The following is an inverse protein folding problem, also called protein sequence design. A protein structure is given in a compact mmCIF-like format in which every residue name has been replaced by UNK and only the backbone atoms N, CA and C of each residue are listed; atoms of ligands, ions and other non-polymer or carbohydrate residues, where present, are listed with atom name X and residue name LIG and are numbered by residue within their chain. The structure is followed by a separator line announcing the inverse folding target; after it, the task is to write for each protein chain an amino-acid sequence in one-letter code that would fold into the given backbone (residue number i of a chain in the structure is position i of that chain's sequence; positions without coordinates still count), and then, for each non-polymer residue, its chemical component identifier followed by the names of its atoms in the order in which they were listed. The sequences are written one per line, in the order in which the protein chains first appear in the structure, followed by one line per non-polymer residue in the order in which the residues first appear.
data_IF_095824773823
#
_entry.id   IF_095824773823
#
_cell.length_a   1.000
_cell.length_b   1.000
_cell.length_c   1.000
_cell.angle_alpha   90.00
_cell.angle_beta   90.00
_cell.angle_gamma   90.00
#
_symmetry.space_group_name_H-M   'P 1'
#
loop_
_entity.id
_entity.type
_entity.pdbx_description
1 polymer ?
#
# COMPACT_ATOMS: atom_id res chain seq x y z
N UNK A 1 19.82 23.03 47.02
CA UNK A 1 19.04 22.34 45.23
C UNK A 1 18.36 21.21 45.71
N UNK A 2 18.98 19.61 45.53
CA UNK A 2 18.67 18.36 45.83
C UNK A 2 17.70 18.36 46.49
N UNK A 3 17.63 19.23 47.90
CA UNK A 3 16.57 18.23 49.09
C UNK A 3 15.00 19.15 48.17
N UNK A 4 15.12 20.43 47.75
CA UNK A 4 13.98 20.97 47.32
C UNK A 4 13.04 20.07 46.22
N UNK A 5 14.43 19.34 45.50
CA UNK A 5 13.67 18.80 43.80
C UNK A 5 13.12 17.38 44.50
N UNK A 6 13.45 16.91 45.57
CA UNK A 6 13.34 15.59 46.23
C UNK A 6 11.63 15.43 47.02
N UNK A 7 11.29 16.85 47.59
CA UNK A 7 10.02 17.14 48.28
C UNK A 7 9.26 17.27 47.44
N UNK A 8 9.40 17.55 46.29
CA UNK A 8 8.39 17.85 44.97
C UNK A 8 8.05 16.39 44.25
N UNK A 9 8.94 15.69 43.97
CA UNK A 9 9.03 14.68 43.13
C UNK A 9 8.56 13.40 43.99
N UNK A 10 8.60 13.11 44.84
CA UNK A 10 8.23 11.92 45.93
C UNK A 10 6.85 11.76 45.89
N UNK A 11 6.04 13.15 46.47
CA UNK A 11 4.52 13.29 46.09
C UNK A 11 3.97 12.91 44.86
N UNK A 12 4.42 13.50 43.95
CA UNK A 12 4.57 13.56 42.36
C UNK A 12 4.13 12.22 41.74
N UNK A 13 5.26 11.17 41.98
CA UNK A 13 5.63 9.75 42.12
C UNK A 13 4.25 9.04 42.53
N UNK A 14 3.99 9.46 43.88
CA UNK A 14 2.82 8.85 44.82
C UNK A 14 1.81 8.79 44.19
N UNK A 15 1.18 10.32 43.84
CA UNK A 15 0.20 10.60 42.83
C UNK A 15 -0.23 10.06 41.82
N UNK A 16 1.48 9.68 40.86
CA UNK A 16 1.43 8.86 39.12
C UNK A 16 0.95 7.44 39.83
N UNK A 17 1.55 7.00 40.87
CA UNK A 17 1.39 5.32 41.48
C UNK A 17 0.36 5.27 42.16
N UNK A 18 -0.51 6.26 42.92
CA UNK A 18 -1.80 5.95 43.11
C UNK A 18 -2.87 6.42 42.17
N UNK A 19 -2.50 7.02 40.88
CA UNK A 19 -3.24 7.41 39.99
C UNK A 19 -2.84 6.45 38.82
N UNK A 20 -2.16 6.09 38.92
CA UNK A 20 -2.15 4.73 37.57
C UNK A 20 -3.54 3.47 37.88
N UNK A 21 -4.23 3.18 39.17
CA UNK A 21 -5.09 2.38 40.03
C UNK A 21 -6.19 2.64 38.94
N UNK A 22 -6.46 4.13 38.74
CA UNK A 22 -7.81 5.02 38.19
C UNK A 22 -7.82 4.87 37.12
N UNK A 23 -6.83 4.98 36.27
CA UNK A 23 -6.66 5.29 34.66
C UNK A 23 -6.63 3.94 34.42
N UNK A 24 -6.37 2.45 35.25
CA UNK A 24 -6.54 1.48 34.65
C UNK A 24 -7.74 1.10 34.75
N UNK A 25 -9.70 2.19 34.98
CA UNK A 25 -10.74 1.58 35.32
C UNK A 25 -11.45 2.64 34.59
N UNK A 26 -10.80 3.24 33.07
CA UNK A 26 -11.77 4.04 32.52
C UNK A 26 -11.44 3.41 31.01
N UNK A 27 -10.62 2.39 31.00
CA UNK A 27 -10.70 1.31 29.85
C UNK A 27 -12.06 1.15 29.57
N UNK A 28 -13.34 2.36 28.55
CA UNK A 28 -14.37 1.53 28.50
C UNK A 28 -14.52 -0.12 28.03
N UNK A 29 -15.27 -0.68 28.48
CA UNK A 29 -15.34 -2.30 27.63
C UNK A 29 -16.14 -2.18 26.30
N UNK A 30 -14.86 -1.45 25.74
CA UNK A 30 -14.77 -1.14 23.95
C UNK A 30 -14.60 -3.31 23.49
N UNK A 31 -15.96 -3.42 23.45
CA UNK A 31 -16.64 -4.63 23.13
C UNK A 31 -15.47 -5.28 22.21
N UNK A 32 -15.28 -6.35 22.63
CA UNK A 32 -13.64 -7.13 22.64
C UNK A 32 -13.32 -7.03 21.21
N UNK A 33 -12.58 -5.71 20.46
CA UNK A 33 -12.32 -5.90 19.16
C UNK A 33 -10.94 -6.73 18.52
N UNK A 34 -11.17 -8.03 17.79
CA UNK A 34 -10.45 -8.65 17.04
C UNK A 34 -8.99 -7.92 17.52
N UNK A 35 -7.80 -8.90 18.02
CA UNK A 35 -7.01 -7.90 17.94
C UNK A 35 -6.14 -7.07 16.72
N UNK A 36 -6.46 -8.17 15.44
CA UNK A 36 -6.09 -7.71 14.45
C UNK A 36 -6.43 -6.00 13.61
N UNK A 37 -8.37 -6.35 14.32
CA UNK A 37 -8.84 -5.18 13.39
C UNK A 37 -8.18 -3.72 14.52
N UNK A 38 -7.64 -4.00 15.89
CA UNK A 38 -7.05 -3.07 17.07
C UNK A 38 -5.74 -2.49 16.27
N UNK A 39 -5.08 -3.68 15.50
CA UNK A 39 -3.78 -3.38 15.00
C UNK A 39 -3.80 -2.07 13.90
N UNK A 40 -4.42 -2.81 12.69
CA UNK A 40 -5.12 -2.50 11.61
C UNK A 40 -5.68 -0.94 11.71
N UNK A 41 -6.70 -0.89 12.83
CA UNK A 41 -6.97 0.55 12.85
C UNK A 41 -5.44 1.53 13.68
N UNK A 42 -4.91 0.93 14.32
CA UNK A 42 -3.50 1.74 14.83
C UNK A 42 -2.65 1.79 13.59
N UNK A 43 -2.28 1.08 12.72
CA UNK A 43 -1.73 1.37 11.10
C UNK A 43 -2.37 2.47 10.32
N UNK A 44 -3.63 2.49 10.48
CA UNK A 44 -4.31 3.38 9.36
C UNK A 44 -4.42 5.33 9.88
N UNK A 45 -3.93 4.94 11.64
CA UNK A 45 -4.09 5.93 12.12
C UNK A 45 -2.46 6.61 12.26
N UNK A 46 -1.91 5.84 12.32
CA UNK A 46 0.19 6.13 11.99
C UNK A 46 0.24 6.51 10.44
N UNK A 47 -0.63 6.08 9.38
CA UNK A 47 -0.84 6.59 8.07
C UNK A 47 -1.00 8.01 8.71
N UNK A 48 -2.58 8.31 8.53
CA UNK A 48 -2.95 9.52 8.84
C UNK A 48 -2.07 10.94 9.41
N UNK A 49 -1.40 10.18 10.63
CA UNK A 49 -0.92 11.05 11.87
C UNK A 49 0.05 11.65 11.08
N UNK A 50 0.86 10.66 9.92
CA UNK A 50 2.56 10.90 9.44
C UNK A 50 2.34 11.51 8.16
N UNK A 51 2.18 13.26 7.45
CA UNK A 51 2.03 13.57 6.54
C UNK A 51 2.72 13.20 5.51
N UNK A 52 4.33 13.14 5.44
CA UNK A 52 5.18 12.65 4.49
C UNK A 52 4.68 10.94 4.29
N UNK A 53 4.57 10.12 5.12
CA UNK A 53 3.92 8.82 4.67
C UNK A 53 2.24 9.16 4.04
N UNK A 54 1.67 9.41 4.57
CA UNK A 54 0.11 9.95 3.78
C UNK A 54 0.33 10.37 2.16
N UNK A 55 0.76 11.55 2.42
CA UNK A 55 1.34 12.20 0.71
C UNK A 55 1.88 11.42 0.01
N UNK A 56 3.25 10.21 -0.14
CA UNK A 56 3.94 9.68 -0.77
C UNK A 56 3.37 8.64 -0.93
N UNK A 57 1.70 8.16 -0.45
CA UNK A 57 1.25 6.74 -0.63
C UNK A 57 0.07 6.96 -0.95
N UNK A 58 -0.63 8.05 -0.86
CA UNK A 58 -1.87 8.22 -1.69
C UNK A 58 -1.82 9.19 -3.05
N UNK A 59 -0.82 9.33 -3.29
CA UNK A 59 -0.71 10.07 -4.29
C UNK A 59 -0.84 8.98 -5.81
N UNK A 60 -0.27 7.59 -5.77
CA UNK A 60 -0.67 6.93 -7.07
C UNK A 60 -1.99 6.28 -6.85
N UNK A 61 -2.92 6.23 -5.57
CA UNK A 61 -3.87 5.80 -5.58
C UNK A 61 -5.18 6.50 -6.89
N UNK A 62 -4.71 8.11 -5.66
CA UNK A 62 -5.51 9.04 -6.62
C UNK A 62 -4.96 9.56 -7.28
N UNK A 63 -3.89 8.64 -8.31
CA UNK A 63 -3.67 9.90 -9.76
C UNK A 63 -4.36 8.30 -10.71
N UNK A 64 -3.96 7.34 -9.94
CA UNK A 64 -5.22 6.22 -11.02
C UNK A 64 -6.66 6.91 -10.95
N UNK A 65 -7.28 6.83 -9.73
CA UNK A 65 -8.34 7.77 -9.75
C UNK A 65 -8.82 8.62 -11.02
N UNK A 66 -7.68 9.42 -10.75
CA UNK A 66 -8.19 10.92 -11.40
C UNK A 66 -7.74 10.44 -13.22
N UNK A 67 -6.73 9.52 -13.47
CA UNK A 67 -6.40 8.97 -14.79
C UNK A 67 -7.62 8.33 -15.12
N UNK A 68 -8.93 7.45 -14.02
CA UNK A 68 -10.00 6.42 -14.87
C UNK A 68 -11.05 7.73 -15.05
N UNK A 69 -11.32 8.91 -14.24
CA UNK A 69 -11.94 9.73 -14.57
C UNK A 69 -12.07 10.68 -15.61
N UNK A 70 -10.95 11.01 -15.80
CA UNK A 70 -10.21 11.77 -17.33
C UNK A 70 -10.65 10.58 -18.27
N UNK A 71 -10.24 9.64 -18.31
CA UNK A 71 -10.80 8.36 -19.40
C UNK A 71 -11.94 8.59 -19.79
N UNK A 72 -12.76 8.78 -18.72
CA UNK A 72 -14.45 8.48 -18.69
C UNK A 72 -15.17 9.50 -19.32
N UNK A 73 -14.59 11.04 -19.00
CA UNK A 73 -14.99 11.71 -19.53
C UNK A 73 -14.28 12.28 -20.98
N UNK A 74 -13.50 12.12 -20.91
CA UNK A 74 -12.35 12.49 -22.48
C UNK A 74 -13.07 11.23 -23.78
N UNK A 75 -13.00 10.03 -23.18
CA UNK A 75 -13.29 8.96 -24.19
C UNK A 75 -11.19 8.41 -24.99
N UNK A 76 -11.61 7.53 -25.40
CA UNK A 76 -10.80 6.74 -26.31
C UNK A 76 -9.89 7.59 -27.40
N UNK A 77 -10.93 8.11 -27.93
CA UNK A 77 -10.41 9.01 -29.01
C UNK A 77 -9.84 10.28 -28.63
N UNK A 78 -10.06 10.90 -27.29
CA UNK A 78 -9.29 12.22 -26.66
C UNK A 78 -8.12 11.52 -26.30
N UNK A 79 -7.74 10.33 -25.72
CA UNK A 79 -6.50 10.28 -25.43
C UNK A 79 -5.59 9.49 -26.23
N UNK A 80 -5.83 9.37 -27.40
CA UNK A 80 -4.79 8.93 -28.49
C UNK A 80 -4.38 10.51 -29.38
N UNK A 81 -5.30 11.45 -29.19
CA UNK A 81 -5.42 12.39 -29.74
C UNK A 81 -4.23 13.29 -28.68
N UNK A 82 -4.51 12.50 -27.36
CA UNK A 82 -3.20 13.35 -26.55
C UNK A 82 -1.44 13.06 -26.63
N UNK A 83 -1.76 11.17 -27.14
CA UNK A 83 -0.18 10.74 -27.16
C UNK A 83 0.25 11.39 -28.60
N UNK A 84 -0.52 11.97 -29.67
CA UNK A 84 0.33 12.78 -30.79
C UNK A 84 1.07 11.78 -31.10
N UNK A 85 0.93 10.51 -31.85
CA UNK A 85 1.95 9.20 -32.67
C UNK A 85 1.66 10.20 -33.75
N UNK A 86 2.86 10.77 -34.72
CA UNK A 86 2.96 10.70 -36.02
C UNK A 86 2.95 9.52 -37.12
N UNK A 87 2.09 9.42 -38.21
CA UNK A 87 1.98 8.37 -39.00
C UNK A 87 1.29 7.21 -38.56
N UNK A 88 0.35 7.27 -37.59
CA UNK A 88 -0.74 5.54 -36.97
C UNK A 88 -2.11 6.74 -36.85
N UNK A 89 -2.79 5.62 -37.50
CA UNK A 89 -4.34 5.99 -37.57
C UNK A 89 -4.91 5.95 -36.17
N UNK A 90 -5.76 6.93 -36.22
CA UNK A 90 -6.33 7.44 -34.85
C UNK A 90 -7.20 6.28 -34.35
N UNK A 91 -8.03 5.43 -34.93
CA UNK A 91 -8.69 4.52 -34.03
C UNK A 91 -7.82 3.38 -34.07
N UNK A 92 -6.80 3.08 -34.71
CA UNK A 92 -5.87 2.30 -34.49
C UNK A 92 -4.67 2.27 -32.68
N UNK A 93 -4.51 3.80 -32.74
CA UNK A 93 -4.01 4.25 -31.57
C UNK A 93 -5.00 4.18 -30.40
N UNK A 94 -6.04 4.49 -30.62
CA UNK A 94 -7.38 4.56 -29.34
C UNK A 94 -7.44 3.21 -28.93
N UNK A 95 -7.27 1.69 -29.70
CA UNK A 95 -7.32 0.59 -29.60
C UNK A 95 -5.94 0.28 -28.80
N UNK A 96 -4.88 0.74 -28.79
CA UNK A 96 -3.44 0.72 -27.91
C UNK A 96 -3.53 1.30 -27.01
N UNK A 97 -4.05 2.58 -27.18
CA UNK A 97 -4.17 3.42 -25.94
C UNK A 97 -5.53 2.47 -24.60
N UNK A 98 -6.54 2.10 -25.31
CA UNK A 98 -7.26 1.21 -24.40
C UNK A 98 -6.84 0.09 -23.90
N UNK A 99 -6.00 -0.48 -24.96
CA UNK A 99 -5.62 -1.88 -24.22
C UNK A 99 -4.25 -1.87 -23.30
N UNK A 100 -3.42 -0.33 -23.10
CA UNK A 100 -2.80 -0.51 -22.49
C UNK A 100 -3.07 0.54 -21.12
N UNK A 101 -3.78 0.97 -21.05
CA UNK A 101 -4.71 1.57 -19.96
C UNK A 101 -4.98 0.86 -18.88
N UNK A 102 -5.33 -0.31 -18.17
CA UNK A 102 -5.38 -1.10 -17.33
C UNK A 102 -3.89 -0.67 -16.65
N UNK A 103 -3.11 -1.31 -17.08
CA UNK A 103 -1.49 -1.34 -17.14
C UNK A 103 -0.71 0.19 -16.46
N UNK A 104 -1.19 1.16 -17.17
CA UNK A 104 -0.92 2.74 -16.74
C UNK A 104 -1.75 2.63 -15.01
N UNK A 105 -2.51 2.00 -15.18
CA UNK A 105 -4.08 2.07 -13.57
C UNK A 105 -2.66 1.56 -12.59
N UNK A 106 -1.88 0.45 -13.37
CA UNK A 106 -1.48 -0.89 -12.61
C UNK A 106 -0.32 0.07 -11.94
N UNK A 107 0.06 1.09 -12.85
CA UNK A 107 1.47 1.91 -12.86
C UNK A 107 1.07 2.92 -11.38
N UNK A 108 0.25 3.37 -12.06
CA UNK A 108 0.30 4.55 -10.69
C UNK A 108 -0.01 4.04 -9.19
N UNK A 109 -0.45 2.46 -9.61
CA UNK A 109 -0.84 2.24 -7.83
C UNK A 109 0.55 1.78 -7.20
N UNK A 110 1.76 0.65 -8.40
CA UNK A 110 2.46 0.46 -7.94
C UNK A 110 3.74 1.21 -7.66
N UNK A 111 3.92 2.73 -8.31
CA UNK A 111 4.59 3.67 -8.08
C UNK A 111 4.41 4.07 -6.51
N UNK A 112 3.62 3.86 -5.64
CA UNK A 112 3.39 4.23 -4.54
C UNK A 112 3.31 2.96 -3.17
N UNK A 113 4.27 2.11 -2.70
CA UNK A 113 3.91 1.22 -1.53
C UNK A 113 3.80 1.75 -0.65
N UNK A 114 2.80 1.66 -0.24
CA UNK A 114 2.58 2.06 1.15
C UNK A 114 3.27 0.57 2.54
N UNK A 115 3.66 -0.46 2.36
CA UNK A 115 3.82 -1.86 2.89
C UNK A 115 5.48 -1.38 2.70
N UNK A 116 6.00 -0.64 2.14
CA UNK A 116 7.84 -0.41 1.94
C UNK A 116 8.67 0.17 2.83
N UNK A 117 7.53 1.01 3.78
CA UNK A 117 8.67 1.86 4.93
C UNK A 117 7.62 1.75 6.42
N UNK A 118 6.50 0.89 6.53
CA UNK A 118 5.05 0.28 7.40
C UNK A 118 6.01 -0.32 8.77
N UNK A 119 7.16 -0.85 8.62
CA UNK A 119 7.86 -1.72 9.72
C UNK A 119 8.58 -1.05 10.04
N UNK A 120 9.48 -0.20 9.28
CA UNK A 120 10.13 0.69 9.47
C UNK A 120 10.06 2.07 10.40
N UNK A 121 8.74 2.96 9.71
CA UNK A 121 8.15 3.84 10.43
C UNK A 121 7.86 3.71 12.35
N UNK A 122 8.01 2.30 12.58
CA UNK A 122 7.52 2.03 13.93
C UNK A 122 8.86 2.49 14.67
N UNK A 123 10.21 2.58 14.68
CA UNK A 123 11.07 2.99 14.98
C UNK A 123 11.23 2.29 15.95
N UNK A 124 10.99 3.85 17.02
CA UNK A 124 11.08 3.93 18.56
C UNK A 124 10.04 3.30 19.47
N UNK A 125 8.54 2.78 18.54
CA UNK A 125 7.44 2.74 19.49
C UNK A 125 7.21 1.00 18.88
N UNK A 126 8.17 0.88 18.56
CA UNK A 126 8.53 -0.99 18.77
C UNK A 126 8.48 -1.44 19.50
N UNK A 127 8.87 -1.44 20.87
CA UNK A 127 8.55 -1.69 22.02
C UNK A 127 6.97 -2.22 22.47
N UNK A 128 6.34 -1.22 22.39
CA UNK A 128 4.75 -1.92 22.57
C UNK A 128 4.29 -2.94 21.76
N UNK A 129 4.90 -2.61 20.47
CA UNK A 129 4.31 -4.21 19.39
C UNK A 129 5.02 -5.51 19.59
N UNK A 130 5.77 -5.38 20.66
CA UNK A 130 6.82 -6.83 20.94
C UNK A 130 6.68 -6.85 22.38
N UNK A 131 6.29 -6.22 23.23
CA UNK A 131 5.79 -6.06 24.25
C UNK A 131 4.23 -6.89 24.42
N UNK A 132 3.74 -6.43 23.38
CA UNK A 132 2.08 -7.47 23.42
C UNK A 132 1.68 -8.77 23.10
N UNK A 133 1.23 -9.67 23.79
CA UNK A 133 0.89 -10.81 23.80
C UNK A 133 0.41 -11.37 22.67
N UNK A 134 0.76 -11.13 21.84
CA UNK A 134 0.61 -11.30 19.63
C UNK A 134 1.73 -11.33 18.96
N UNK A 135 1.30 -12.99 18.39
CA UNK A 135 2.41 -13.65 17.74
C UNK A 135 2.95 -12.32 16.88
N UNK A 136 3.96 -12.76 16.45
CA UNK A 136 4.94 -11.47 14.86
C UNK A 136 4.25 -11.83 13.81
N UNK A 137 3.63 -13.18 13.46
CA UNK A 137 2.78 -13.11 12.23
C UNK A 137 1.61 -12.02 12.09
N UNK A 138 0.63 -11.84 13.39
CA UNK A 138 -0.03 -11.15 13.30
C UNK A 138 0.34 -9.76 13.39
N UNK A 139 1.57 -9.21 13.57
CA UNK A 139 1.80 -7.98 13.30
C UNK A 139 2.14 -7.38 11.90
N UNK A 140 2.60 -8.38 11.42
CA UNK A 140 2.70 -8.43 9.63
C UNK A 140 1.85 -8.77 8.98
N UNK A 141 0.87 -9.29 9.37
CA UNK A 141 -0.66 -9.48 9.12
C UNK A 141 -1.44 -7.92 9.20
N UNK A 142 -1.44 -7.60 10.06
CA UNK A 142 -2.28 -5.98 10.05
C UNK A 142 -1.33 -4.95 9.53
N UNK A 143 -0.15 -4.85 9.04
CA UNK A 143 0.50 -4.24 8.09
C UNK A 143 -0.12 -4.60 6.66
N UNK A 144 -0.20 -5.33 6.20
CA UNK A 144 -0.34 -5.74 5.21
C UNK A 144 -2.32 -5.67 4.58
N UNK A 145 -2.66 -6.25 5.56
CA UNK A 145 -4.14 -5.63 5.68
C UNK A 145 -4.62 -4.29 5.51
N UNK A 146 -3.72 -3.23 6.40
CA UNK A 146 -3.92 -1.74 6.45
C UNK A 146 -3.31 -1.72 4.81
N UNK A 147 -2.18 -1.49 4.05
CA UNK A 147 -1.98 -1.51 2.74
C UNK A 147 -3.54 -2.02 1.56
N UNK A 148 -3.89 -3.42 1.88
CA UNK A 148 -4.70 -3.82 1.13
C UNK A 148 -5.87 -2.69 1.19
N UNK A 149 -6.72 -2.69 2.54
CA UNK A 149 -7.92 -1.61 2.60
C UNK A 149 -7.73 -0.33 1.95
N UNK A 150 -6.17 0.31 1.59
CA UNK A 150 -6.19 1.42 1.10
C UNK A 150 -6.39 1.13 -0.33
N UNK A 151 -5.29 0.23 -0.82
CA UNK A 151 -5.06 -0.33 -2.43
C UNK A 151 -6.33 -0.97 -2.83
N UNK A 152 -6.51 -1.64 -2.58
CA UNK A 152 -7.72 -2.47 -3.01
C UNK A 152 -9.06 -1.73 -3.46
N UNK A 153 -9.49 -1.04 -2.85
CA UNK A 153 -10.93 -0.33 -2.61
C UNK A 153 -10.54 1.07 -4.08
N UNK A 154 -9.44 1.65 -3.69
CA UNK A 154 -8.89 2.49 -4.78
C UNK A 154 -8.85 1.87 -6.22
N UNK A 155 -8.13 0.76 -6.59
CA UNK A 155 -7.93 0.08 -7.66
C UNK A 155 -9.15 -0.10 -8.26
N UNK A 156 -10.08 -0.65 -7.08
CA UNK A 156 -11.50 -1.39 -8.07
C UNK A 156 -11.97 -0.19 -8.47
N UNK A 157 -12.62 0.99 -7.75
CA UNK A 157 -13.09 1.91 -7.89
C UNK A 157 -12.67 2.70 -9.49
N UNK A 158 -11.46 3.06 -9.42
CA UNK A 158 -10.38 3.57 -10.90
C UNK A 158 -10.82 1.88 -12.01
N UNK A 159 -10.52 0.84 -11.68
CA UNK A 159 -10.71 -0.04 -12.89
C UNK A 159 -12.06 -0.48 -13.30
N UNK A 160 -13.45 -0.09 -12.73
CA UNK A 160 -14.66 0.53 -12.88
C UNK A 160 -14.72 1.47 -13.71
N UNK A 161 -14.61 2.58 -13.21
CA UNK A 161 -14.71 3.69 -13.64
C UNK A 161 -14.21 3.45 -15.30
N UNK A 162 -12.89 3.44 -15.22
CA UNK A 162 -12.48 2.77 -16.92
C UNK A 162 -12.82 1.68 -17.71
N UNK A 163 -13.40 0.57 -16.70
CA UNK A 163 -14.25 -0.33 -17.68
C UNK A 163 -15.53 -0.04 -18.79
N UNK A 164 -16.14 0.87 -17.83
CA UNK A 164 -17.37 1.70 -18.44
C UNK A 164 -17.18 2.81 -19.82
N UNK A 165 -15.82 3.08 -19.60
CA UNK A 165 -15.46 3.81 -20.36
C UNK A 165 -14.70 3.51 -21.92
N UNK A 166 -14.09 2.18 -21.44
CA UNK A 166 -12.60 1.92 -22.82
C UNK A 166 -12.90 0.51 -23.14
N UNK A 167 -13.68 -0.33 -22.23
CA UNK A 167 -13.91 -1.58 -22.34
C UNK A 167 -14.60 -2.21 -23.85
N UNK A 168 -13.98 -2.88 -24.94
CA UNK A 168 -14.41 -3.22 -25.81
C UNK A 168 -15.17 -4.58 -25.70
N UNK A 169 -14.84 -5.18 -24.44
CA UNK A 169 -15.46 -6.41 -24.34
C UNK A 169 -15.38 -7.04 -22.86
N UNK A 170 -15.98 -7.88 -22.57
CA UNK A 170 -15.98 -8.58 -21.24
C UNK A 170 -14.45 -8.97 -20.73
N UNK A 171 -13.92 -9.20 -21.45
CA UNK A 171 -12.37 -9.71 -21.33
C UNK A 171 -11.52 -8.29 -20.62
N UNK A 172 -11.82 -6.99 -21.88
CA UNK A 172 -11.09 -5.73 -21.34
C UNK A 172 -11.37 -5.00 -20.31
N UNK A 173 -12.52 -5.08 -19.86
CA UNK A 173 -13.47 -5.07 -18.53
C UNK A 173 -12.88 -5.41 -17.37
N UNK A 174 -12.58 -6.65 -17.28
CA UNK A 174 -11.86 -7.86 -16.25
C UNK A 174 -10.33 -7.47 -16.47
N UNK A 175 -9.82 -7.42 -17.37
CA UNK A 175 -8.33 -6.72 -17.48
C UNK A 175 -8.30 -5.72 -16.49
N UNK A 176 -8.83 -4.08 -16.87
CA UNK A 176 -9.34 -3.12 -16.08
C UNK A 176 -9.04 -2.73 -14.62
N UNK A 177 -9.61 -4.05 -14.27
CA UNK A 177 -9.79 -4.28 -12.63
C UNK A 177 -9.02 -4.89 -12.01
N UNK A 178 -8.56 -6.29 -13.22
CA UNK A 178 -7.66 -6.83 -12.30
C UNK A 178 -6.17 -6.82 -12.55
N UNK A 179 -5.98 -5.44 -13.57
CA UNK A 179 -4.15 -5.73 -13.50
C UNK A 179 -3.85 -4.24 -12.67
N UNK A 180 -5.18 -3.43 -12.09
CA UNK A 180 -4.51 -1.97 -10.81
C UNK A 180 -4.28 -3.23 -9.47
N UNK A 181 -5.67 -3.76 -9.40
CA UNK A 181 -5.59 -5.20 -8.26
C UNK A 181 -4.72 -5.37 -8.13
N UNK A 182 -4.00 -6.77 -8.82
CA UNK A 182 -2.77 -7.04 -9.18
C UNK A 182 -1.75 -6.60 -8.76
N UNK A 183 -1.17 -5.53 -9.18
CA UNK A 183 0.09 -4.40 -9.16
C UNK A 183 0.08 -3.87 -7.48
N UNK A 184 -1.36 -3.71 -7.63
CA UNK A 184 -1.85 -3.09 -5.59
C UNK A 184 -1.34 -4.19 -4.56
N UNK A 185 -1.68 -5.48 -5.06
CA UNK A 185 -1.02 -6.65 -4.13
C UNK A 185 0.15 -6.71 -4.15
N UNK A 186 0.38 -6.76 -5.16
CA UNK A 186 2.00 -7.34 -5.01
C UNK A 186 2.97 -6.47 -5.17
N UNK A 187 2.70 -5.05 -5.11
CA UNK A 187 3.37 -3.96 -4.33
C UNK A 187 3.20 -3.80 -2.53
N UNK A 188 2.01 -4.28 -1.61
CA UNK A 188 1.47 -4.41 -0.89
C UNK A 188 2.49 -5.81 -0.16
N UNK A 189 2.85 -6.70 -0.46
CA UNK A 189 3.01 -7.78 -0.35
C UNK A 189 4.68 -8.26 -0.46
N UNK A 190 5.07 -7.75 -1.40
CA UNK A 190 6.45 -7.58 -1.56
C UNK A 190 6.76 -6.23 -0.78
N UNK A 191 6.52 -5.14 -0.80
CA UNK A 191 7.30 -4.02 0.04
C UNK A 191 6.91 -4.32 1.58
N UNK A 192 6.33 -5.32 2.01
CA UNK A 192 6.07 -5.48 3.50
C UNK A 192 7.27 -6.83 4.05
N UNK A 193 7.66 -7.92 2.62
CA UNK A 193 8.09 -8.79 2.81
C UNK A 193 10.05 -7.84 2.58
N UNK A 194 9.97 -6.84 1.89
CA UNK A 194 11.38 -6.26 1.99
C UNK A 194 11.53 -5.96 3.84
N UNK A 195 10.46 -5.10 4.10
CA UNK A 195 10.80 -3.86 4.58
C UNK A 195 10.96 -5.16 6.26
N UNK A 196 10.18 -6.17 6.47
CA UNK A 196 10.53 -7.71 7.51
C UNK A 196 11.36 -8.06 7.42
N UNK A 197 12.45 -8.04 6.19
CA UNK A 197 13.37 -8.93 6.07
C UNK A 197 14.51 -7.57 6.55
N UNK A 198 14.46 -6.23 6.07
CA UNK A 198 15.03 -5.24 6.26
C UNK A 198 14.90 -4.30 6.61
N UNK A 199 14.66 -4.24 7.96
CA UNK A 199 13.83 -3.26 8.37
C UNK A 199 14.92 -2.16 9.15
N UNK A 200 14.85 -0.93 9.04
CA UNK A 200 15.78 -0.18 8.93
C UNK A 200 15.28 1.14 10.05
N UNK A 201 15.38 1.09 11.50
CA UNK A 201 15.32 1.58 12.55
C UNK A 201 15.95 2.89 12.77
N UNK A 202 17.35 3.28 12.70
CA UNK A 202 18.09 3.98 12.73
C UNK A 202 17.97 5.30 11.69
N UNK A 203 16.49 5.91 11.99
CA UNK A 203 16.54 7.09 11.00
C UNK A 203 16.08 8.34 12.07
N UNK A 204 16.83 9.50 11.60
CA UNK A 204 16.75 10.88 12.01
C UNK A 204 15.53 11.40 11.80
N UNK A 205 14.89 11.61 11.23
CA UNK A 205 13.39 11.46 10.20
C UNK A 205 13.07 10.76 9.41
N UNK A 206 11.28 10.69 9.73
CA UNK A 206 10.65 10.12 9.04
C UNK A 206 10.50 10.09 7.92
N UNK A 207 11.37 10.95 7.02
CA UNK A 207 11.31 10.83 5.70
C UNK A 207 12.48 10.15 4.93
N UNK A 208 13.66 10.19 5.83
CA UNK A 208 14.42 8.68 5.09
C UNK A 208 13.86 6.98 4.77
N UNK A 209 13.70 6.25 5.83
CA UNK A 209 13.04 5.24 5.53
C UNK A 209 11.96 5.25 4.37
N UNK A 210 10.81 6.71 4.13
CA UNK A 210 10.05 6.54 2.78
C UNK A 210 10.76 7.02 2.04
N UNK A 211 11.58 7.63 1.60
CA UNK A 211 12.29 8.39 0.20
C UNK A 211 13.57 7.74 -0.13
N UNK A 212 14.29 7.21 0.95
CA UNK A 212 16.00 6.77 0.37
C UNK A 212 16.47 5.42 0.83
N UNK A 213 14.84 4.52 0.76
CA UNK A 213 14.59 3.22 0.94
C UNK A 213 15.29 2.02 -0.67
N UNK A 214 16.30 1.43 -0.27
CA UNK A 214 16.38 0.89 -1.14
C UNK A 214 15.21 -0.41 -1.28
N UNK A 215 14.42 -1.01 -0.50
CA UNK A 215 13.46 -1.41 -0.29
C UNK A 215 12.64 -0.80 -0.93
N UNK A 216 11.63 0.46 -0.63
CA UNK A 216 10.96 1.07 -1.49
C UNK A 216 11.48 1.19 -3.34
N UNK A 217 12.57 1.68 -3.15
CA UNK A 217 13.12 1.50 -4.72
C UNK A 217 13.12 0.25 -5.37
N UNK A 218 13.56 -0.94 -4.99
CA UNK A 218 12.97 -2.34 -5.34
C UNK A 218 11.83 -2.62 -5.57
N UNK A 219 11.06 -2.12 -4.42
CA UNK A 219 9.61 -2.92 -4.91
C UNK A 219 8.89 -1.62 -5.79
N UNK A 220 9.25 -0.63 -6.14
CA UNK A 220 8.66 0.08 -6.77
C UNK A 220 9.03 -0.41 -8.39
N UNK A 221 10.93 -0.33 -8.81
CA UNK A 221 11.15 -0.82 -9.80
C UNK A 221 10.09 -2.41 -9.84
N UNK A 222 10.17 -3.42 -9.36
CA UNK A 222 9.12 -4.42 -9.84
C UNK A 222 8.06 -4.33 -10.04
N UNK A 223 7.20 -3.43 -9.39
CA UNK A 223 6.03 -3.03 -9.69
C UNK A 223 5.64 -2.17 -11.35
N UNK A 224 7.01 -1.74 -11.74
CA UNK A 224 6.53 -0.85 -12.82
C UNK A 224 6.78 -1.86 -13.87
N UNK A 225 8.24 -3.02 -13.52
CA UNK A 225 8.70 -3.81 -14.41
C UNK A 225 7.65 -4.88 -14.72
N UNK A 226 6.55 -5.00 -13.43
CA UNK A 226 5.50 -6.26 -13.45
C UNK A 226 4.06 -5.78 -14.79
N UNK A 227 4.24 -4.11 -14.53
CA UNK A 227 3.27 -3.10 -15.26
C UNK A 227 3.13 -3.20 -17.03
N UNK A 228 5.16 -2.81 -16.94
CA UNK A 228 5.70 -2.70 -18.58
C UNK A 228 5.26 -4.18 -18.80
N UNK A 229 5.83 -5.41 -18.26
CA UNK A 229 5.69 -6.91 -18.67
C UNK A 229 3.71 -7.53 -19.11
N UNK A 230 3.04 -6.83 -18.08
CA UNK A 230 1.49 -6.87 -18.27
C UNK A 230 1.01 -6.08 -19.49
N UNK A 231 1.26 -5.14 -19.87
CA UNK A 231 1.03 -4.24 -20.58
C UNK A 231 1.76 -4.64 -22.34
N UNK A 232 2.77 -5.16 -22.18
CA UNK A 232 3.28 -5.75 -23.05
C UNK A 232 2.78 -7.00 -23.55
N UNK A 233 2.28 -8.09 -22.74
CA UNK A 233 1.93 -9.21 -22.90
C UNK A 233 0.30 -8.84 -23.11
N UNK A 234 -0.02 -8.15 -23.20
CA UNK A 234 -1.75 -7.47 -23.49
C UNK A 234 -1.89 -7.22 -25.14
N UNK A 235 -0.79 -6.08 -25.54
CA UNK A 235 -1.11 -5.43 -26.94
C UNK A 235 -0.20 -6.45 -27.52
N UNK A 236 0.67 -7.68 -27.43
CA UNK A 236 0.83 -8.57 -28.09
C UNK A 236 0.33 -10.08 -28.30
N UNK A 237 -0.26 -10.28 -27.34
CA UNK A 237 -1.56 -11.59 -27.48
C UNK A 237 -2.56 -11.36 -26.98
N UNK A 238 -3.19 -10.33 -26.47
CA UNK A 238 -4.80 -9.86 -26.32
C UNK A 238 -4.84 -10.01 -24.77
N UNK A 239 -6.07 -9.47 -24.27
CA UNK A 239 -6.57 -9.33 -23.24
C UNK A 239 -6.23 -10.48 -21.99
N UNK A 240 -6.80 -12.25 -23.30
CA UNK A 240 -6.74 -12.78 -22.00
C UNK A 240 -5.32 -13.64 -21.46
N UNK A 241 -4.28 -12.98 -22.31
CA UNK A 241 -2.92 -12.89 -22.22
C UNK A 241 -2.54 -12.08 -20.98
N UNK A 242 -2.99 -10.50 -20.86
CA UNK A 242 -3.66 -9.75 -19.88
C UNK A 242 -3.57 -10.18 -18.68
N UNK A 243 -4.56 -10.59 -18.53
CA UNK A 243 -5.76 -11.59 -17.31
C UNK A 243 -4.54 -12.64 -17.02
N UNK A 244 -3.74 -13.61 -18.03
CA UNK A 244 -2.74 -14.62 -17.13
C UNK A 244 -2.07 -13.84 -16.17
N UNK A 245 -1.07 -12.80 -16.72
CA UNK A 245 -0.32 -12.19 -16.47
C UNK A 245 -0.65 -11.34 -14.76
N UNK A 246 -1.93 -10.56 -15.38
CA UNK A 246 -2.45 -10.16 -13.57
C UNK A 246 -2.43 -11.50 -12.52
N UNK A 247 -3.08 -12.73 -12.87
CA UNK A 247 -2.74 -13.74 -12.13
C UNK A 247 -2.14 -14.41 -12.17
N UNK A 248 -0.66 -14.53 -12.59
CA UNK A 248 0.82 -14.57 -12.60
C UNK A 248 0.94 -13.63 -10.98
N UNK A 249 1.03 -12.03 -11.37
CA UNK A 249 1.38 -11.35 -10.34
C UNK A 249 0.30 -11.49 -8.51
N UNK A 250 -0.45 -11.86 -9.01
CA UNK A 250 -1.66 -12.71 -7.46
C UNK A 250 -0.75 -13.58 -7.18
N UNK A 251 -0.51 -14.66 -7.53
CA UNK A 251 0.14 -15.26 -7.20
C UNK A 251 1.35 -15.11 -6.90
N UNK A 252 2.26 -14.52 -7.29
CA UNK A 252 3.41 -13.73 -6.78
C UNK A 252 3.33 -13.30 -5.31
N UNK A 253 2.36 -12.08 -5.34
CA UNK A 253 2.09 -11.48 -4.40
C UNK A 253 1.64 -12.54 -3.16
N UNK A 254 0.96 -13.73 -3.17
CA UNK A 254 0.24 -14.33 -1.65
C UNK A 254 1.53 -15.55 -1.85
N UNK A 255 2.64 -15.76 -2.25
CA UNK A 255 3.98 -16.34 -2.43
C UNK A 255 4.89 -15.45 -1.09
N UNK A 256 4.73 -13.81 -1.45
CA UNK A 256 5.53 -12.88 -0.76
C UNK A 256 5.29 -12.77 0.26
N UNK A 257 3.48 -12.87 0.25
CA UNK A 257 2.94 -12.87 1.92
C UNK A 257 3.11 -14.05 2.43
N UNK A 258 3.05 -15.34 2.18
CA UNK A 258 3.40 -16.54 2.50
C UNK A 258 4.72 -16.12 2.91
N UNK A 259 5.73 -15.81 2.41
CA UNK A 259 7.19 -15.62 2.95
C UNK A 259 7.06 -14.17 4.38
N UNK A 260 6.63 -13.30 4.01
CA UNK A 260 6.69 -12.02 4.92
C UNK A 260 5.94 -12.92 6.14
N UNK A 261 5.11 -13.37 6.07
CA UNK A 261 4.09 -13.87 7.70
C UNK A 261 5.42 -15.06 8.31
N UNK A 262 6.44 -15.85 7.75
CA UNK A 262 7.08 -16.44 8.25
C UNK A 262 8.70 -15.92 9.13
N UNK A 263 8.91 -14.54 8.34
CA UNK A 263 9.55 -13.83 9.26
C UNK A 263 9.48 -13.40 10.76
N UNK A 264 10.71 -13.60 11.66
CA UNK A 264 10.01 -13.01 13.46
C UNK A 264 10.73 -11.62 13.34
N UNK A 265 9.65 -11.06 13.73
CA UNK A 265 10.07 -9.98 14.26
C UNK A 265 10.70 -9.74 15.51
N UNK A 266 10.60 -10.39 16.48
CA UNK A 266 10.54 -11.05 17.89
C UNK A 266 12.01 -10.40 18.17
N UNK A 267 13.05 -11.08 17.47
CA UNK A 267 14.50 -11.17 17.25
C UNK A 267 15.44 -10.24 16.91
N UNK A 268 14.51 -8.82 16.51
CA UNK A 268 15.29 -8.33 15.54
C UNK A 268 14.94 -6.73 16.29
#
# INVERSE_FOLDING_TARGET
MVAVLARFLVPLNSLLAAGGARVSAAAESGKARHPLHAMVAKELRLWVATPTYLMNTAVGPALALLAAVSAAVAGPQALASAANVPGVDHDALAGLVSAAFPWVLGLCVAMTPLSASSVSLEGSARWVAQTAPVPSAAIVRSKVAANLLVAVPASLVAGVIASLSLAGGPADAALMVAAPVSCGLLASCLGVLLDARRPRFDWASAYEPVKRSANVAICVGAGVAASFAGGGATLLAGPCAGIAASMAMAALSVLAWKAASRVSLQDR
#
